data_IF_500328048268
#
_entry.id   IF_500328048268
#
_cell.length_a   1.000
_cell.length_b   1.000
_cell.length_c   1.000
_cell.angle_alpha   90.00
_cell.angle_beta   90.00
_cell.angle_gamma   90.00
#
_symmetry.space_group_name_H-M   'P 1'
#
loop_
_entity.id
_entity.type
_entity.pdbx_description
1 polymer ?
#
# COMPACT_ATOMS: atom_id res chain seq x y z
N UNK A 1 13.05 6.09 1.29
CA UNK A 1 12.53 5.34 0.87
C UNK A 1 10.80 5.07 0.74
N UNK A 2 10.09 4.56 -0.60
CA UNK A 2 8.59 4.71 -0.39
C UNK A 2 7.93 3.02 -0.13
N UNK A 3 7.14 2.85 0.44
CA UNK A 3 6.94 1.12 0.59
C UNK A 3 5.27 1.27 0.66
N UNK A 4 4.45 0.61 -0.75
CA UNK A 4 2.98 0.95 -0.84
C UNK A 4 2.79 -0.78 -0.25
N UNK A 5 1.56 -0.71 -0.06
CA UNK A 5 0.96 -1.89 0.01
C UNK A 5 -0.61 -1.40 -0.41
N UNK A 6 -0.49 -2.27 -1.53
CA UNK A 6 -1.94 -2.11 -2.29
C UNK A 6 -2.87 -3.77 -1.96
N UNK A 7 -3.67 -3.49 -1.57
CA UNK A 7 -4.88 -3.99 -1.95
C UNK A 7 -5.44 -4.42 -3.22
N UNK A 8 -5.46 -5.84 -3.31
CA UNK A 8 -5.86 -6.48 -4.42
C UNK A 8 -7.06 -7.35 -4.59
N UNK A 9 -8.03 -6.96 -3.12
CA UNK A 9 -9.00 -7.53 -2.64
C UNK A 9 -10.12 -7.29 -3.95
N UNK A 10 -11.39 -9.13 -3.53
CA UNK A 10 -12.19 -8.81 -4.00
C UNK A 10 -13.42 -7.21 -4.12
N UNK A 11 -13.26 -6.59 -2.67
CA UNK A 11 -13.86 -5.29 -2.55
C UNK A 11 -13.41 -4.06 -3.61
N UNK A 12 -11.77 -4.52 -3.91
CA UNK A 12 -10.91 -2.98 -4.43
C UNK A 12 -11.50 -3.51 -6.04
N UNK A 13 -11.73 -4.54 -6.70
CA UNK A 13 -12.31 -5.20 -8.11
C UNK A 13 -13.46 -3.97 -8.52
N UNK A 14 -14.45 -4.14 -7.19
CA UNK A 14 -15.73 -3.41 -7.72
C UNK A 14 -15.88 -1.94 -7.88
N UNK A 15 -16.42 -1.63 -9.21
CA UNK A 15 -16.63 0.01 -8.93
C UNK A 15 -15.14 0.67 -9.61
N UNK A 16 -13.73 0.00 -10.63
CA UNK A 16 -12.67 0.62 -10.73
C UNK A 16 -11.73 0.57 -9.58
N UNK A 17 -11.53 0.75 -8.24
CA UNK A 17 -11.11 0.93 -7.29
C UNK A 17 -9.85 0.57 -7.11
N UNK A 18 -9.55 -0.27 -8.11
CA UNK A 18 -8.08 -0.88 -7.62
C UNK A 18 -7.36 -0.56 -9.54
N UNK A 19 -8.32 -0.23 -10.13
CA UNK A 19 -7.59 0.63 -11.94
C UNK A 19 -7.10 2.32 -10.96
N UNK A 20 -8.24 2.83 -9.97
CA UNK A 20 -7.50 4.05 -9.43
C UNK A 20 -6.60 4.11 -8.68
N UNK A 21 -6.57 2.67 -7.85
CA UNK A 21 -5.20 2.53 -7.01
C UNK A 21 -4.07 2.46 -7.51
N UNK A 22 -3.94 1.59 -8.44
CA UNK A 22 -2.85 1.45 -9.89
C UNK A 22 -2.32 3.15 -10.40
N UNK A 23 -3.28 4.18 -10.41
CA UNK A 23 -3.35 5.32 -10.98
C UNK A 23 -2.36 6.19 -9.52
N UNK A 24 -2.53 6.01 -8.74
CA UNK A 24 -2.34 6.46 -7.52
C UNK A 24 -0.41 5.69 -6.87
N UNK A 25 -0.46 4.16 -7.71
CA UNK A 25 0.50 3.31 -7.75
C UNK A 25 1.45 4.03 -8.18
N UNK A 26 0.95 4.39 -9.70
CA UNK A 26 1.97 5.54 -10.89
C UNK A 26 2.49 6.19 -10.00
N UNK A 27 2.32 7.56 -9.76
CA UNK A 27 2.06 8.60 -9.25
C UNK A 27 3.08 8.39 -8.15
N UNK A 28 2.63 8.01 -6.69
CA UNK A 28 4.12 7.46 -5.69
C UNK A 28 4.91 7.21 -6.65
N UNK A 29 5.15 5.74 -7.75
CA UNK A 29 6.14 5.82 -8.53
C UNK A 29 7.40 6.79 -9.08
N UNK A 30 6.23 7.34 -9.59
CA UNK A 30 6.79 8.96 -10.12
C UNK A 30 7.35 10.23 -9.30
N UNK A 31 7.04 9.84 -7.81
CA UNK A 31 7.30 10.50 -7.15
C UNK A 31 9.21 9.83 -6.67
N UNK A 32 8.86 9.12 -6.12
CA UNK A 32 10.00 7.91 -5.66
C UNK A 32 11.12 8.52 -6.63
N UNK A 33 11.11 8.13 -7.89
CA UNK A 33 11.92 8.41 -9.21
C UNK A 33 12.53 10.03 -9.30
N UNK A 34 11.74 10.79 -8.83
CA UNK A 34 12.29 12.20 -8.98
C UNK A 34 13.03 12.72 -7.91
N UNK A 35 12.64 12.10 -6.31
CA UNK A 35 13.58 12.52 -5.32
C UNK A 35 14.54 11.44 -5.38
N UNK A 36 15.15 10.04 -6.68
CA UNK A 36 15.87 9.13 -6.31
C UNK A 36 16.46 8.38 -5.62
N UNK A 37 14.64 8.04 -4.78
CA UNK A 37 14.47 7.10 -3.49
C UNK A 37 13.98 6.07 -3.87
N UNK A 38 13.82 5.20 -3.35
CA UNK A 38 13.94 3.79 -3.71
C UNK A 38 12.23 3.33 -3.29
N UNK A 39 11.73 2.28 -4.10
CA UNK A 39 10.59 1.61 -4.29
C UNK A 39 10.17 0.42 -3.90
N UNK A 40 9.41 -0.02 -2.97
CA UNK A 40 8.70 -1.03 -2.79
C UNK A 40 7.42 -1.20 -2.65
N UNK A 41 7.14 -2.34 -3.62
CA UNK A 41 5.38 -2.61 -3.51
C UNK A 41 5.05 -4.26 -3.29
N UNK A 42 4.03 -4.16 -2.07
CA UNK A 42 3.86 -5.25 -1.81
C UNK A 42 1.88 -5.64 -2.18
N UNK A 43 1.34 -6.42 -2.87
CA UNK A 43 0.02 -6.65 -3.06
C UNK A 43 0.15 -7.50 -1.83
N UNK A 44 -1.45 -7.35 -1.22
CA UNK A 44 -2.09 -8.41 -0.36
C UNK A 44 -3.53 -8.87 -0.70
N UNK A 45 -3.70 -10.13 -0.97
CA UNK A 45 -5.38 -10.79 -1.35
C UNK A 45 -5.50 -12.14 -1.08
N UNK A 46 -6.82 -12.37 -0.60
CA UNK A 46 -7.15 -13.39 -0.46
C UNK A 46 -6.14 -13.58 1.03
N UNK A 47 -5.56 -14.80 1.59
CA UNK A 47 -5.20 -15.39 2.84
C UNK A 47 -3.32 -14.76 2.91
N UNK A 48 -3.01 -13.85 1.73
CA UNK A 48 -1.27 -13.76 1.88
C UNK A 48 -1.19 -12.22 1.36
N UNK A 49 0.06 -12.30 1.53
CA UNK A 49 0.57 -11.01 1.21
C UNK A 49 1.69 -11.15 0.27
N UNK A 50 2.09 -10.49 -0.63
CA UNK A 50 3.42 -11.03 -1.57
C UNK A 50 3.70 -9.84 -2.30
N UNK A 51 4.99 -9.62 -2.29
CA UNK A 51 5.73 -9.06 -3.11
C UNK A 51 5.39 -8.76 -4.40
N UNK A 52 5.44 -7.55 -4.94
CA UNK A 52 5.22 -7.32 -6.24
C UNK A 52 6.41 -6.56 -7.06
N UNK A 53 7.18 -5.44 -6.00
CA UNK A 53 8.29 -4.83 -6.41
C UNK A 53 9.31 -4.81 -5.06
N UNK A 54 10.52 -5.35 -5.47
CA UNK A 54 11.06 -5.66 -4.57
C UNK A 54 12.02 -4.27 -4.43
N UNK A 55 11.87 -4.10 -3.20
CA UNK A 55 13.02 -2.92 -2.70
C UNK A 55 13.92 -2.33 -3.47
N UNK A 56 13.79 -1.27 -4.84
CA UNK A 56 15.22 -1.47 -5.61
C UNK A 56 15.41 0.40 -6.31
N UNK A 57 16.18 0.87 -6.68
CA UNK A 57 15.33 2.30 -7.10
C UNK A 57 14.58 2.39 -7.97
N UNK A 58 13.51 3.17 -7.67
CA UNK A 58 12.68 3.69 -8.30
C UNK A 58 13.15 4.15 -10.10
N UNK A 59 12.38 3.36 -10.96
CA UNK A 59 12.49 3.67 -12.40
C UNK A 59 11.09 4.46 -13.55
N UNK A 60 11.72 5.35 -14.03
CA UNK A 60 10.62 6.39 -14.66
C UNK A 60 9.59 5.59 -15.28
N UNK A 61 9.49 4.08 -15.65
CA UNK A 61 8.50 3.29 -16.57
C UNK A 61 8.20 2.32 -15.70
N UNK A 62 7.30 2.37 -15.20
CA UNK A 62 6.32 1.49 -14.24
C UNK A 62 5.38 0.42 -14.54
N UNK A 63 4.61 1.15 -15.91
CA UNK A 63 3.32 0.41 -16.39
C UNK A 63 3.75 -1.04 -16.66
N UNK A 64 4.34 -1.41 -17.28
CA UNK A 64 4.96 -2.70 -17.69
C UNK A 64 4.20 -4.03 -16.28
N UNK A 65 4.83 -3.15 -15.08
CA UNK A 65 4.97 -4.37 -14.23
C UNK A 65 3.33 -3.96 -13.52
N UNK A 66 3.03 -2.59 -13.32
CA UNK A 66 1.55 -1.73 -12.73
C UNK A 66 0.19 -2.37 -13.39
N UNK A 67 0.56 -2.18 -14.59
CA UNK A 67 -0.80 -2.79 -15.47
C UNK A 67 -1.18 -4.07 -15.30
N UNK A 68 -0.51 -5.60 -15.18
CA UNK A 68 -0.82 -6.74 -14.67
C UNK A 68 -1.38 -6.57 -13.69
N UNK A 69 -1.34 -5.83 -12.22
CA UNK A 69 -1.53 -6.46 -11.25
C UNK A 69 -3.19 -6.68 -11.49
N UNK A 70 -3.18 -7.70 -10.64
CA UNK A 70 -4.76 -7.88 -10.64
C UNK A 70 -5.07 -8.61 -9.29
N UNK A 71 -6.00 -8.66 -8.95
CA UNK A 71 -6.99 -9.25 -7.60
C UNK A 71 -7.93 -9.84 -7.44
N UNK A 72 -8.55 -10.42 -6.44
CA UNK A 72 -9.87 -11.24 -6.11
C UNK A 72 -9.09 -11.57 -4.44
N UNK A 73 -10.39 -11.77 -4.07
CA UNK A 73 -10.27 -12.73 -2.21
C UNK A 73 -10.23 -11.06 -1.23
N UNK A 74 -9.90 -12.10 -0.07
CA UNK A 74 -10.05 -11.17 1.28
C UNK A 74 -8.67 -10.21 1.48
N UNK A 75 -8.81 -9.40 2.31
CA UNK A 75 -8.09 -8.66 2.53
C UNK A 75 -6.81 -8.65 4.04
N UNK A 76 -6.23 -9.60 4.07
CA UNK A 76 -5.12 -9.76 4.72
C UNK A 76 -3.98 -9.19 5.57
N UNK A 77 -4.68 -8.23 5.94
CA UNK A 77 -3.60 -6.69 6.09
C UNK A 77 -2.93 -6.99 6.86
N UNK A 78 -2.83 -7.66 8.55
CA UNK A 78 -2.06 -8.08 8.97
C UNK A 78 -0.90 -9.09 8.29
N UNK A 79 -1.12 -9.60 7.65
CA UNK A 79 0.00 -10.21 6.43
C UNK A 79 0.35 -9.29 5.86
N UNK A 80 0.26 -8.00 5.20
CA UNK A 80 1.15 -7.32 4.35
C UNK A 80 1.56 -6.70 5.26
N UNK A 81 1.11 -6.30 6.81
CA UNK A 81 2.04 -5.65 7.76
C UNK A 81 3.72 -6.08 8.59
N UNK A 82 3.16 -7.45 8.21
CA UNK A 82 4.43 -8.59 8.49
C UNK A 82 5.28 -8.57 7.58
N UNK A 83 4.88 -8.80 6.39
CA UNK A 83 6.12 -8.44 5.15
C UNK A 83 6.46 -7.64 5.21
N UNK A 84 5.94 -6.37 5.42
CA UNK A 84 6.51 -4.84 5.59
C UNK A 84 7.49 -4.67 6.58
N UNK A 85 7.54 -5.32 7.87
CA UNK A 85 8.25 -5.04 8.76
C UNK A 85 9.44 -5.84 8.25
N UNK A 86 9.54 -7.34 8.01
CA UNK A 86 10.77 -8.17 7.71
C UNK A 86 11.65 -7.31 6.37
N UNK A 87 10.79 -6.91 5.63
CA UNK A 87 11.39 -5.49 4.21
C UNK A 87 12.45 -5.07 4.89
N UNK A 88 11.69 -3.90 5.70
CA UNK A 88 12.17 -3.11 6.10
C UNK A 88 13.17 -2.79 7.19
N UNK A 89 12.94 -4.00 8.15
CA UNK A 89 14.32 -4.46 9.14
C UNK A 89 15.80 -4.95 7.90
N UNK A 90 15.13 -6.25 7.04
CA UNK A 90 16.54 -6.88 5.81
C UNK A 90 16.86 -5.42 5.58
N UNK A 91 16.25 -4.03 5.15
CA UNK A 91 16.97 -3.01 4.52
C UNK A 91 17.83 -1.74 5.55
N UNK A 92 17.22 -2.11 6.66
CA UNK A 92 18.34 -1.21 8.00
C UNK A 92 19.37 -2.22 8.17
N UNK A 93 19.61 -3.22 7.89
CA UNK A 93 20.61 -4.07 8.13
C UNK A 93 21.98 -3.45 7.32
N UNK A 94 21.46 -2.86 5.79
CA UNK A 94 22.15 -2.18 4.61
C UNK A 94 22.39 -1.04 5.04
N UNK A 95 21.98 0.01 5.91
CA UNK A 95 21.90 1.81 6.47
C UNK A 95 20.83 1.69 7.08
N UNK A 96 21.00 3.34 7.19
CA UNK A 96 19.54 4.30 7.86
C UNK A 96 18.11 3.93 6.38
N UNK A 97 17.04 3.55 7.14
CA UNK A 97 16.12 3.32 5.97
C UNK A 97 15.21 4.45 6.93
N UNK A 98 15.00 5.64 5.92
CA UNK A 98 13.34 6.20 6.55
C UNK A 98 12.52 5.49 5.63
N UNK A 99 11.33 5.14 5.95
CA UNK A 99 10.37 4.64 5.41
C UNK A 99 8.69 5.18 5.18
N UNK A 100 8.58 5.93 4.00
CA UNK A 100 7.19 6.09 4.04
C UNK A 100 6.20 5.24 3.09
N UNK A 101 4.94 4.72 4.27
CA UNK A 101 4.18 3.59 3.68
C UNK A 101 3.23 4.34 3.33
N UNK A 102 2.52 4.04 2.25
CA UNK A 102 1.54 3.97 1.88
C UNK A 102 0.79 2.93 1.51
N UNK A 103 -0.50 2.94 2.31
CA UNK A 103 -1.99 1.85 2.29
C UNK A 103 -2.49 2.46 1.26
N UNK A 104 -2.80 1.55 0.29
CA UNK A 104 -4.20 1.98 -0.65
C UNK A 104 -5.20 0.63 -0.69
N UNK A 105 -6.13 0.98 -0.32
CA UNK A 105 -7.60 -0.05 0.54
C UNK A 105 -8.67 0.77 0.38
N UNK A 106 -10.08 0.22 0.59
CA UNK A 106 -11.16 0.89 0.92
C UNK A 106 -11.71 0.43 2.39
N UNK A 107 -10.44 0.29 2.94
CA UNK A 107 -10.60 -0.19 4.38
C UNK A 107 -11.02 -1.78 4.68
N UNK A 108 -11.46 -2.19 3.64
CA UNK A 108 -12.43 -3.20 4.50
C UNK A 108 -11.89 -4.45 5.10
N UNK A 109 -11.43 -4.61 6.17
CA UNK A 109 -10.39 -5.62 6.75
C UNK A 109 -11.42 -6.15 7.52
N UNK A 110 -11.03 -7.77 7.60
CA UNK A 110 -11.83 -8.23 8.82
C UNK A 110 -11.43 -8.05 10.35
N UNK A 111 -9.54 -8.11 10.11
CA UNK A 111 -9.04 -7.71 11.44
C UNK A 111 -7.92 -6.66 11.15
N UNK A 112 -8.06 -5.48 12.31
CA UNK A 112 -7.22 -4.14 11.94
C UNK A 112 -6.06 -4.61 12.94
N UNK A 113 -4.82 -4.61 12.32
CA UNK A 113 -3.73 -4.77 13.01
C UNK A 113 -2.89 -3.79 13.46
N UNK A 114 -1.96 -3.38 14.55
CA UNK A 114 -1.42 -1.96 15.04
C UNK A 114 -1.09 -1.51 13.83
N UNK A 115 -0.50 -0.55 14.30
CA UNK A 115 0.30 0.49 13.26
C UNK A 115 1.63 -0.14 12.93
N UNK A 116 2.65 -0.27 11.74
CA UNK A 116 3.82 -0.62 12.08
C UNK A 116 4.26 0.17 12.69
N UNK A 117 5.17 -0.20 13.38
CA UNK A 117 6.49 0.57 14.08
C UNK A 117 7.70 0.99 13.24
N UNK A 118 7.93 0.36 12.26
CA UNK A 118 8.86 0.22 11.72
C UNK A 118 8.62 1.66 10.43
N UNK A 119 7.30 2.54 10.54
CA UNK A 119 7.02 3.34 9.75
C UNK A 119 7.44 4.73 10.47
N UNK A 120 7.96 5.37 9.83
CA UNK A 120 8.24 7.09 10.14
C UNK A 120 6.98 7.65 9.84
N UNK A 121 6.35 7.49 8.49
CA UNK A 121 5.34 8.20 7.77
C UNK A 121 4.42 6.92 7.03
N UNK A 122 3.08 7.39 7.42
CA UNK A 122 1.73 6.76 6.94
C UNK A 122 1.12 7.34 6.44
N UNK A 123 0.48 6.96 5.16
CA UNK A 123 -0.44 7.81 4.36
C UNK A 123 -1.79 6.69 3.69
N UNK A 124 -2.95 6.42 4.27
CA UNK A 124 -3.95 6.20 4.08
C UNK A 124 -4.54 6.66 2.58
N UNK A 125 -4.82 6.06 1.67
CA UNK A 125 -5.49 5.95 0.73
C UNK A 125 -6.75 5.43 0.45
N UNK A 126 -7.68 6.26 0.40
CA UNK A 126 -9.50 5.78 1.13
C UNK A 126 -10.01 5.24 -0.38
N UNK A 127 -10.39 4.66 -0.90
CA UNK A 127 -11.36 3.96 -2.14
C UNK A 127 -12.54 3.50 -1.74
N UNK A 128 -12.97 3.95 -0.48
CA UNK A 128 -14.54 3.25 -0.04
C UNK A 128 -15.53 4.77 -0.06
N UNK A 129 -15.40 5.34 -1.96
CA UNK A 129 -16.06 7.11 -1.55
C UNK A 129 -17.43 6.12 -2.49
N UNK A 130 -17.51 5.16 -2.27
CA UNK A 130 -19.18 4.28 -3.29
C UNK A 130 -20.06 3.59 -2.36
N UNK A 131 -20.66 4.34 -2.38
CA UNK A 131 -22.16 3.85 -1.26
C UNK A 131 -22.25 4.68 -0.12
N UNK A 132 -23.16 4.17 1.62
CA UNK A 132 -23.07 4.74 2.55
C UNK A 132 -21.68 4.29 3.07
N UNK A 133 -21.19 5.92 3.27
CA UNK A 133 -19.93 6.19 3.52
C UNK A 133 -19.47 5.36 4.97
N UNK A 134 -18.98 4.19 5.01
CA UNK A 134 -18.36 3.54 6.26
C UNK A 134 -17.45 4.05 7.43
N UNK A 135 -16.13 4.98 5.75
CA UNK A 135 -15.27 5.91 6.11
C UNK A 135 -14.50 5.05 6.91
N UNK A 136 -14.27 4.01 6.47
CA UNK A 136 -13.08 3.01 7.26
C UNK A 136 -11.57 2.86 6.79
N UNK A 137 -11.50 3.60 5.59
CA UNK A 137 -9.99 3.92 5.45
C UNK A 137 -9.44 5.12 6.33
N UNK A 138 -10.74 6.14 6.45
CA UNK A 138 -9.96 7.46 7.32
C UNK A 138 -10.40 6.61 8.75
N UNK A 139 -11.31 6.03 9.43
CA UNK A 139 -11.11 5.26 10.65
C UNK A 139 -10.14 4.43 10.79
N UNK A 140 -9.36 3.72 9.83
CA UNK A 140 -7.98 2.82 9.63
C UNK A 140 -6.74 4.39 9.69
N UNK A 141 -7.18 5.29 9.25
CA UNK A 141 -5.94 6.41 9.29
C UNK A 141 -5.88 6.79 10.65
N UNK A 142 -7.28 7.14 11.54
CA UNK A 142 -7.60 7.88 12.31
C UNK A 142 -6.60 6.68 13.51
N UNK A 143 -6.79 5.66 13.50
CA UNK A 143 -6.56 4.53 14.29
C UNK A 143 -4.93 4.30 14.12
N UNK A 144 -4.37 5.07 13.59
CA UNK A 144 -2.52 4.66 12.95
C UNK A 144 -2.50 5.92 13.09
N UNK A 145 -3.06 7.06 13.36
CA UNK A 145 -2.50 8.27 13.39
C UNK A 145 -1.90 8.61 12.10
N UNK A 146 -2.13 8.21 10.99
CA UNK A 146 -1.78 8.25 9.35
C UNK A 146 -2.60 9.32 9.05
N UNK A 147 -2.02 10.01 7.73
CA UNK A 147 -2.24 10.66 6.84
C UNK A 147 -2.96 10.62 6.03
N UNK A 148 -4.57 10.99 6.13
CA UNK A 148 -5.67 10.04 5.03
C UNK A 148 -6.08 11.21 3.79
N UNK A 149 -6.09 9.80 2.67
CA UNK A 149 -6.64 11.20 1.59
C UNK A 149 -7.43 10.31 0.48
N UNK A 150 -8.84 10.93 0.49
CA UNK A 150 -9.75 10.22 -0.38
C UNK A 150 -9.54 10.54 -1.80
N UNK A 151 -9.41 9.13 -2.32
CA UNK A 151 -9.22 8.88 -3.82
C UNK A 151 -10.48 9.29 -4.48
#
# INVERSE_FOLDING_TARGET
>A
MHCVLLDTSASMLRGQQLARAKGYLQAIAEQAYRQRDKLCVLGFSGDSAYVIQAGAKAQAWNEGWIRPIAGGGGSPLASAIALLERLLQRARRQGPVHACVWLLSDGRFAQVPERPSCAEQITVVGFDQGGLPLQLSQRLAARWHADWIPA
#
